data_IF_650570557120
#
_entry.id   IF_650570557120
#
_cell.length_a   1.000
_cell.length_b   1.000
_cell.length_c   1.000
_cell.angle_alpha   90.00
_cell.angle_beta   90.00
_cell.angle_gamma   90.00
#
_symmetry.space_group_name_H-M   'P 1'
#
loop_
_entity.id
_entity.type
_entity.pdbx_description
1 polymer ?
2 water ?
#
# COMPACT_ATOMS: atom_id res chain seq x y z
N UNK A 4 -35.22 -19.00 -19.99
CA UNK A 4 -36.01 -19.54 -18.89
C UNK A 4 -35.12 -20.40 -17.99
N UNK A 5 -35.14 -20.13 -16.67
CA UNK A 5 -34.32 -20.85 -15.69
C UNK A 5 -35.20 -21.64 -14.73
N UNK A 6 -34.86 -22.93 -14.49
CA UNK A 6 -35.65 -23.81 -13.61
C UNK A 6 -34.78 -24.35 -12.49
N UNK A 7 -35.08 -23.97 -11.24
CA UNK A 7 -34.32 -24.46 -10.09
C UNK A 7 -34.89 -25.82 -9.71
N UNK A 8 -34.03 -26.85 -9.66
CA UNK A 8 -34.49 -28.20 -9.24
C UNK A 8 -34.82 -28.14 -7.76
N UNK A 9 -35.88 -28.84 -7.36
CA UNK A 9 -36.38 -28.78 -5.99
C UNK A 9 -35.50 -29.47 -4.96
N UNK A 10 -34.79 -30.55 -5.34
CA UNK A 10 -34.00 -31.33 -4.39
C UNK A 10 -32.49 -31.43 -4.71
N UNK A 11 -32.09 -31.25 -5.96
CA UNK A 11 -30.67 -31.32 -6.32
C UNK A 11 -30.03 -29.92 -6.21
N UNK A 12 -30.83 -28.86 -6.45
CA UNK A 12 -30.40 -27.46 -6.52
C UNK A 12 -29.53 -27.26 -7.80
N UNK A 13 -29.94 -27.92 -8.90
CA UNK A 13 -29.32 -27.82 -10.23
C UNK A 13 -30.15 -26.87 -11.06
N UNK A 14 -29.49 -26.10 -11.93
CA UNK A 14 -30.15 -25.08 -12.74
C UNK A 14 -30.09 -25.43 -14.22
N UNK A 15 -31.23 -25.35 -14.89
CA UNK A 15 -31.34 -25.66 -16.31
C UNK A 15 -31.72 -24.41 -17.08
N UNK A 16 -30.99 -24.10 -18.15
CA UNK A 16 -31.24 -22.95 -19.00
C UNK A 16 -31.80 -23.50 -20.30
N UNK A 17 -32.83 -22.82 -20.85
CA UNK A 17 -33.51 -23.23 -22.08
C UNK A 17 -33.38 -22.14 -23.17
N UNK A 18 -32.73 -22.54 -24.28
CA UNK A 18 -32.50 -21.72 -25.47
C UNK A 18 -32.78 -22.63 -26.72
N UNK A 19 -32.60 -22.21 -27.99
CA UNK A 19 -32.93 -23.13 -29.11
C UNK A 19 -32.09 -24.41 -29.13
N UNK A 25 -30.56 -27.47 -20.86
CA UNK A 25 -29.17 -27.84 -20.56
C UNK A 25 -28.77 -27.40 -19.15
N UNK A 26 -28.19 -28.29 -18.31
CA UNK A 26 -27.84 -27.88 -16.94
C UNK A 26 -26.70 -26.87 -16.88
N UNK A 27 -26.68 -26.05 -15.80
CA UNK A 27 -25.69 -24.98 -15.59
C UNK A 27 -25.05 -25.10 -14.21
N UNK A 28 -23.71 -25.03 -14.18
CA UNK A 28 -22.92 -25.15 -12.97
C UNK A 28 -23.36 -24.15 -11.91
N UNK A 29 -23.47 -22.86 -12.30
CA UNK A 29 -23.77 -21.78 -11.35
C UNK A 29 -24.87 -20.83 -11.78
N UNK A 30 -25.41 -20.09 -10.80
CA UNK A 30 -26.42 -19.07 -11.08
C UNK A 30 -25.82 -17.92 -11.89
N UNK A 31 -24.53 -17.58 -11.67
CA UNK A 31 -23.86 -16.53 -12.47
C UNK A 31 -23.78 -16.95 -13.94
N UNK A 32 -23.43 -18.22 -14.17
CA UNK A 32 -23.33 -18.77 -15.51
C UNK A 32 -24.67 -18.75 -16.22
N UNK A 33 -25.78 -19.09 -15.51
CA UNK A 33 -27.12 -19.07 -16.11
C UNK A 33 -27.65 -17.65 -16.32
N UNK A 34 -27.29 -16.69 -15.45
CA UNK A 34 -27.75 -15.29 -15.60
C UNK A 34 -26.99 -14.57 -16.71
N UNK A 35 -25.72 -14.98 -16.97
CA UNK A 35 -24.86 -14.37 -18.03
C UNK A 35 -25.34 -14.72 -19.45
N UNK A 36 -25.67 -16.00 -19.66
CA UNK A 36 -26.06 -16.52 -20.99
C UNK A 36 -27.44 -16.03 -21.47
N UNK A 37 -28.42 -15.92 -20.58
CA UNK A 37 -29.78 -15.48 -20.95
C UNK A 37 -29.88 -14.00 -21.37
N UNK A 38 -28.89 -13.19 -21.02
CA UNK A 38 -28.88 -11.76 -21.33
C UNK A 38 -29.77 -10.98 -20.38
N UNK A 39 -30.07 -11.55 -19.20
CA UNK A 39 -30.91 -10.89 -18.20
C UNK A 39 -30.73 -11.58 -16.85
N UNK A 40 -30.86 -10.83 -15.73
CA UNK A 40 -30.81 -11.41 -14.38
C UNK A 40 -32.10 -12.16 -14.16
N UNK A 41 -32.09 -13.44 -14.51
CA UNK A 41 -33.30 -14.25 -14.50
C UNK A 41 -33.51 -14.93 -13.15
N UNK A 42 -34.68 -14.71 -12.53
CA UNK A 42 -35.04 -15.36 -11.27
C UNK A 42 -35.53 -16.77 -11.64
N UNK A 43 -35.04 -17.86 -11.03
CA UNK A 43 -35.42 -19.19 -11.51
C UNK A 43 -36.76 -19.70 -10.98
N UNK A 44 -37.51 -20.35 -11.89
CA UNK A 44 -38.79 -20.94 -11.53
C UNK A 44 -38.55 -22.15 -10.66
N UNK A 45 -39.51 -22.47 -9.80
CA UNK A 45 -39.44 -23.60 -8.88
C UNK A 45 -40.15 -24.78 -9.51
N UNK A 46 -39.62 -25.30 -10.62
CA UNK A 46 -40.28 -26.42 -11.30
C UNK A 46 -40.05 -27.74 -10.53
N UNK A 48 -40.14 -30.90 -9.86
CA UNK A 48 -38.90 -31.61 -10.13
C UNK A 48 -39.06 -32.68 -11.22
N UNK A 49 -40.28 -33.25 -11.38
CA UNK A 49 -40.54 -34.26 -12.41
C UNK A 49 -40.56 -33.67 -13.83
N UNK A 50 -40.71 -32.33 -13.97
CA UNK A 50 -40.79 -31.68 -15.28
C UNK A 50 -39.46 -31.68 -16.07
N UNK A 51 -38.32 -31.84 -15.38
CA UNK A 51 -36.98 -31.87 -16.01
C UNK A 51 -36.31 -33.23 -15.87
N UNK A 52 -36.53 -33.94 -14.75
CA UNK A 52 -35.94 -35.27 -14.54
C UNK A 52 -36.55 -36.32 -15.48
N UNK A 53 -37.85 -36.19 -15.85
CA UNK A 53 -38.52 -37.11 -16.78
C UNK A 53 -38.30 -36.70 -18.26
N UNK A 54 -37.90 -35.45 -18.50
CA UNK A 54 -37.62 -34.92 -19.84
C UNK A 54 -36.17 -35.09 -20.22
N UNK A 55 -35.76 -34.52 -21.38
CA UNK A 55 -34.38 -34.65 -21.87
C UNK A 55 -33.41 -33.81 -21.03
N UNK A 56 -32.17 -34.28 -20.97
CA UNK A 56 -31.05 -33.64 -20.27
C UNK A 56 -30.02 -33.29 -21.33
N UNK A 57 -28.98 -32.59 -20.93
CA UNK A 57 -27.90 -32.20 -21.84
C UNK A 57 -26.55 -32.24 -21.14
N UNK A 58 -25.61 -31.41 -21.63
CA UNK A 58 -24.24 -31.30 -21.08
C UNK A 58 -24.12 -30.04 -20.21
N UNK A 59 -23.25 -30.10 -19.20
CA UNK A 59 -23.04 -29.01 -18.25
C UNK A 59 -22.26 -27.85 -18.85
N UNK A 60 -22.95 -26.72 -19.09
CA UNK A 60 -22.37 -25.49 -19.62
C UNK A 60 -22.13 -24.55 -18.44
N UNK A 61 -21.44 -23.45 -18.69
CA UNK A 61 -21.13 -22.44 -17.69
C UNK A 61 -19.70 -22.48 -17.21
N UNK A 62 -19.30 -21.48 -16.44
CA UNK A 62 -17.95 -21.41 -15.90
C UNK A 62 -17.90 -22.15 -14.56
N UNK A 63 -16.96 -23.10 -14.33
CA UNK A 63 -16.91 -23.76 -13.02
C UNK A 63 -16.29 -22.87 -11.95
N UNK A 64 -15.18 -22.20 -12.26
CA UNK A 64 -14.46 -21.34 -11.32
C UNK A 64 -15.22 -20.12 -10.82
N UNK A 65 -16.25 -19.67 -11.56
CA UNK A 65 -17.06 -18.52 -11.20
C UNK A 65 -17.86 -18.76 -9.91
N UNK A 66 -18.34 -17.68 -9.25
CA UNK A 66 -19.07 -17.88 -7.99
C UNK A 66 -20.53 -18.24 -8.26
N UNK A 67 -21.22 -18.76 -7.23
CA UNK A 67 -22.61 -19.18 -7.39
C UNK A 67 -23.48 -18.00 -7.79
N UNK A 68 -23.44 -16.92 -7.01
CA UNK A 68 -24.16 -15.66 -7.26
C UNK A 68 -23.21 -14.50 -7.00
N UNK A 69 -23.63 -13.27 -7.31
CA UNK A 69 -22.80 -12.09 -7.06
C UNK A 69 -23.44 -11.14 -6.01
N UNK A 70 -23.52 -11.56 -4.72
CA UNK A 70 -24.15 -10.73 -3.71
C UNK A 70 -23.30 -9.54 -3.25
N UNK A 71 -23.48 -8.39 -3.90
CA UNK A 71 -22.80 -7.17 -3.45
C UNK A 71 -23.45 -6.65 -2.17
N UNK A 72 -22.65 -6.15 -1.25
CA UNK A 72 -23.14 -5.53 -0.03
C UNK A 72 -22.88 -4.03 -0.08
N UNK A 73 -22.76 -3.37 1.09
CA UNK A 73 -22.38 -1.96 1.08
C UNK A 73 -20.93 -1.90 0.62
N UNK A 74 -20.55 -0.97 -0.28
CA UNK A 74 -19.16 -0.95 -0.74
C UNK A 74 -18.18 -0.69 0.42
N UNK A 75 -17.05 -1.40 0.43
CA UNK A 75 -16.08 -1.32 1.54
C UNK A 75 -15.41 0.03 1.60
N UNK A 76 -15.36 0.63 2.79
CA UNK A 76 -14.75 1.96 2.96
C UNK A 76 -13.25 1.98 2.71
N UNK A 77 -12.53 0.99 3.29
CA UNK A 77 -11.09 0.93 3.21
C UNK A 77 -10.58 -0.40 2.71
N UNK A 78 -9.52 -0.34 1.88
CA UNK A 78 -8.74 -1.48 1.37
C UNK A 78 -7.37 -1.38 2.00
N UNK A 79 -6.99 -2.37 2.82
CA UNK A 79 -5.78 -2.31 3.61
C UNK A 79 -4.97 -3.56 3.51
N UNK A 80 -3.65 -3.40 3.39
CA UNK A 80 -2.68 -4.48 3.45
C UNK A 80 -2.07 -4.48 4.80
N UNK A 81 -2.02 -5.63 5.48
CA UNK A 81 -1.44 -5.71 6.80
C UNK A 81 -0.30 -6.72 6.80
N UNK A 82 0.81 -6.34 7.42
CA UNK A 82 2.05 -7.12 7.54
C UNK A 82 2.24 -7.41 9.01
N UNK A 83 2.28 -8.68 9.42
CA UNK A 83 2.39 -9.06 10.83
C UNK A 83 3.64 -9.92 10.98
N UNK A 84 4.54 -9.56 11.94
CA UNK A 84 5.78 -10.28 12.24
C UNK A 84 5.68 -10.70 13.70
N UNK A 85 5.32 -11.98 13.93
CA UNK A 85 5.11 -12.57 15.25
C UNK A 85 6.30 -12.37 16.20
N UNK A 86 7.54 -12.52 15.70
CA UNK A 86 8.74 -12.36 16.51
C UNK A 86 9.90 -11.82 15.67
N UNK A 87 10.41 -10.59 15.94
CA UNK A 87 11.58 -10.09 15.19
C UNK A 87 12.85 -10.88 15.51
N UNK A 88 13.08 -11.18 16.80
CA UNK A 88 14.24 -11.94 17.25
C UNK A 88 14.12 -13.41 16.84
N UNK A 89 14.50 -13.69 15.59
CA UNK A 89 14.49 -15.03 15.00
C UNK A 89 15.65 -15.16 14.02
N UNK A 90 15.99 -16.41 13.63
CA UNK A 90 17.07 -16.63 12.65
C UNK A 90 16.63 -15.98 11.32
N UNK A 91 15.46 -16.39 10.82
CA UNK A 91 14.80 -15.81 9.64
C UNK A 91 13.35 -15.61 10.04
N UNK A 92 12.86 -14.37 10.28
CA UNK A 92 11.45 -14.22 10.73
C UNK A 92 10.42 -14.41 9.62
N UNK A 93 9.25 -14.94 9.99
CA UNK A 93 8.15 -15.22 9.09
C UNK A 93 7.16 -14.07 9.06
N UNK A 94 6.58 -13.80 7.87
CA UNK A 94 5.62 -12.72 7.66
C UNK A 94 4.27 -13.30 7.28
N UNK A 95 3.20 -12.73 7.88
CA UNK A 95 1.81 -13.12 7.59
C UNK A 95 1.08 -11.92 6.99
N UNK A 96 0.46 -12.11 5.82
CA UNK A 96 -0.20 -11.05 5.11
C UNK A 96 -1.71 -11.18 5.27
N UNK A 97 -2.32 -10.07 5.73
CA UNK A 97 -3.74 -9.90 5.92
C UNK A 97 -4.21 -8.81 4.95
N UNK A 98 -5.26 -9.10 4.18
CA UNK A 98 -5.85 -8.16 3.22
C UNK A 98 -7.25 -7.78 3.71
N UNK A 99 -7.36 -6.66 4.42
CA UNK A 99 -8.65 -6.23 5.01
C UNK A 99 -9.47 -5.32 4.07
N UNK A 100 -10.57 -5.87 3.51
CA UNK A 100 -11.49 -5.16 2.60
C UNK A 100 -12.76 -4.90 3.40
N UNK A 101 -12.58 -4.10 4.44
CA UNK A 101 -13.65 -3.73 5.34
C UNK A 101 -13.30 -2.42 6.00
N UNK A 102 -14.21 -1.91 6.80
CA UNK A 102 -14.03 -0.66 7.55
C UNK A 102 -13.10 -0.93 8.73
N UNK A 103 -12.00 -0.16 8.84
CA UNK A 103 -10.99 -0.36 9.86
C UNK A 103 -11.41 0.13 11.23
N UNK A 104 -10.88 -0.52 12.28
CA UNK A 104 -11.07 -0.16 13.67
C UNK A 104 -9.73 0.34 14.22
N UNK A 105 -9.65 1.65 14.45
CA UNK A 105 -8.47 2.33 14.97
C UNK A 105 -8.69 2.54 16.46
N UNK A 106 -7.59 2.50 17.23
CA UNK A 106 -7.61 2.69 18.68
C UNK A 106 -6.17 2.94 19.20
N UNK A 107 -6.02 3.18 20.52
CA UNK A 107 -4.72 3.45 21.16
C UNK A 107 -3.63 2.41 20.84
N UNK A 108 -4.01 1.13 20.75
CA UNK A 108 -3.09 0.04 20.44
C UNK A 108 -2.61 -0.01 19.00
N UNK A 109 -3.53 0.17 18.03
CA UNK A 109 -3.19 0.17 16.61
C UNK A 109 -3.75 1.45 15.97
N UNK A 110 -2.86 2.43 15.76
CA UNK A 110 -3.19 3.72 15.18
C UNK A 110 -2.25 4.10 14.06
N UNK A 111 -2.53 5.17 13.30
CA UNK A 111 -1.64 5.55 12.20
C UNK A 111 -0.33 6.12 12.73
N UNK A 112 0.77 5.93 11.99
CA UNK A 112 2.10 6.38 12.43
C UNK A 112 2.21 7.89 12.38
N UNK A 113 2.88 8.48 13.37
CA UNK A 113 3.06 9.92 13.44
C UNK A 113 4.04 10.43 12.38
N UNK A 114 4.01 11.73 12.09
CA UNK A 114 4.89 12.33 11.09
C UNK A 114 6.38 12.15 11.47
N UNK A 115 6.72 12.30 12.77
CA UNK A 115 8.09 12.10 13.27
C UNK A 115 8.40 10.62 13.65
N UNK A 116 7.60 9.65 13.13
CA UNK A 116 7.71 8.24 13.44
C UNK A 116 7.95 7.40 12.19
N UNK A 117 8.76 6.36 12.32
CA UNK A 117 9.08 5.46 11.22
C UNK A 117 9.46 4.06 11.69
N UNK A 118 9.64 3.14 10.74
CA UNK A 118 10.00 1.74 11.04
C UNK A 118 11.02 1.24 10.05
N UNK A 119 11.88 0.29 10.47
CA UNK A 119 12.93 -0.30 9.60
C UNK A 119 12.55 -1.67 9.08
N UNK A 120 12.70 -1.88 7.76
CA UNK A 120 12.32 -3.13 7.10
C UNK A 120 13.35 -3.53 6.06
N UNK A 121 13.51 -4.85 5.89
CA UNK A 121 14.48 -5.48 5.01
C UNK A 121 13.76 -6.16 3.83
N UNK A 122 14.01 -5.72 2.58
CA UNK A 122 13.42 -6.34 1.38
C UNK A 122 14.47 -6.61 0.33
N UNK A 123 14.63 -7.90 -0.06
CA UNK A 123 15.57 -8.36 -1.08
C UNK A 123 16.99 -7.87 -0.77
N UNK A 124 17.43 -8.15 0.45
CA UNK A 124 18.77 -7.83 0.94
C UNK A 124 19.09 -6.36 1.04
N UNK A 125 18.04 -5.52 1.22
CA UNK A 125 18.16 -4.06 1.34
C UNK A 125 17.32 -3.56 2.48
N UNK A 126 17.78 -2.49 3.13
CA UNK A 126 17.07 -1.87 4.24
C UNK A 126 16.32 -0.67 3.74
N UNK A 127 15.04 -0.58 4.11
CA UNK A 127 14.14 0.52 3.78
C UNK A 127 13.61 1.10 5.08
N UNK A 128 13.25 2.37 5.03
CA UNK A 128 12.73 3.11 6.18
C UNK A 128 11.27 3.54 5.92
N UNK A 129 10.32 2.75 6.42
CA UNK A 129 8.90 3.04 6.21
C UNK A 129 8.47 4.24 7.06
N UNK A 130 8.21 5.39 6.39
CA UNK A 130 7.77 6.65 7.01
C UNK A 130 6.28 6.90 6.65
N UNK A 131 5.68 7.99 7.21
CA UNK A 131 4.28 8.43 7.08
C UNK A 131 3.63 8.23 5.67
N UNK A 132 4.30 8.72 4.63
CA UNK A 132 3.81 8.68 3.26
C UNK A 132 4.39 7.66 2.31
N UNK A 133 5.44 6.96 2.71
CA UNK A 133 6.01 5.96 1.84
C UNK A 133 7.15 5.20 2.45
N UNK A 134 8.20 5.01 1.65
CA UNK A 134 9.42 4.32 2.05
C UNK A 134 10.62 5.01 1.43
N UNK A 135 11.79 4.83 2.06
CA UNK A 135 13.04 5.44 1.62
C UNK A 135 14.20 4.45 1.73
N UNK A 136 15.09 4.40 0.74
CA UNK A 136 16.24 3.49 0.77
C UNK A 136 17.36 4.03 1.67
N UNK A 137 17.56 3.39 2.83
CA UNK A 137 18.57 3.79 3.81
C UNK A 137 19.74 2.81 3.72
N UNK A 138 20.96 3.36 3.52
CA UNK A 138 22.19 2.57 3.49
C UNK A 138 22.65 2.57 4.92
N UNK A 139 22.28 1.51 5.67
CA UNK A 139 22.64 1.41 7.08
C UNK A 139 24.17 1.51 7.37
N UNK A 140 25.04 1.31 6.34
CA UNK A 140 26.50 1.49 6.48
C UNK A 140 26.87 2.98 6.57
N UNK A 141 25.97 3.89 6.11
CA UNK A 141 26.16 5.34 6.20
C UNK A 141 25.83 5.70 7.64
N UNK A 142 26.77 5.32 8.52
CA UNK A 142 26.63 5.38 9.96
C UNK A 142 26.35 6.78 10.45
N UNK A 143 27.06 7.80 9.95
CA UNK A 143 26.82 9.18 10.40
C UNK A 143 25.39 9.62 10.08
N UNK A 144 24.86 9.23 8.92
CA UNK A 144 23.51 9.60 8.53
C UNK A 144 22.48 8.99 9.47
N UNK A 145 22.65 7.71 9.81
CA UNK A 145 21.71 7.03 10.70
C UNK A 145 21.79 7.62 12.12
N UNK A 146 22.95 8.20 12.50
CA UNK A 146 23.10 8.83 13.80
C UNK A 146 22.38 10.19 13.83
N UNK A 147 22.27 10.89 12.69
CA UNK A 147 21.62 12.20 12.60
C UNK A 147 20.10 12.10 12.59
N UNK A 148 19.58 11.07 11.94
CA UNK A 148 18.15 10.77 11.80
C UNK A 148 17.52 10.22 13.11
N UNK A 149 18.27 9.48 13.91
CA UNK A 149 17.77 8.90 15.16
C UNK A 149 17.65 7.39 15.19
N UNK A 150 18.30 6.67 14.25
CA UNK A 150 18.27 5.21 14.26
C UNK A 150 19.28 4.77 15.30
N UNK A 151 18.89 4.00 16.32
CA UNK A 151 19.90 3.55 17.30
C UNK A 151 20.95 2.61 16.70
N UNK A 152 22.15 2.52 17.31
CA UNK A 152 23.20 1.60 16.86
C UNK A 152 22.75 0.14 17.02
N UNK A 153 21.84 -0.12 17.99
CA UNK A 153 21.25 -1.44 18.22
C UNK A 153 19.96 -1.68 17.36
N UNK A 154 19.84 -1.00 16.21
CA UNK A 154 18.67 -1.19 15.33
C UNK A 154 18.84 -2.44 14.49
N UNK A 155 17.72 -3.07 14.14
CA UNK A 155 17.73 -4.24 13.26
C UNK A 155 16.49 -4.18 12.38
N UNK A 156 16.60 -4.26 11.05
CA UNK A 156 15.37 -4.28 10.24
C UNK A 156 14.68 -5.65 10.27
N UNK A 157 13.37 -5.66 10.05
CA UNK A 157 12.56 -6.87 9.99
C UNK A 157 12.12 -7.15 8.55
N UNK A 158 11.55 -8.32 8.23
CA UNK A 158 11.12 -8.56 6.85
C UNK A 158 9.81 -7.85 6.51
N UNK A 159 9.52 -7.69 5.21
CA UNK A 159 8.32 -7.00 4.72
C UNK A 159 7.78 -7.69 3.47
N UNK A 160 6.45 -7.77 3.39
CA UNK A 160 5.77 -8.44 2.28
C UNK A 160 5.99 -7.69 0.98
N UNK A 161 5.93 -8.42 -0.15
CA UNK A 161 6.05 -7.80 -1.47
C UNK A 161 4.83 -6.92 -1.75
N UNK A 162 3.64 -7.40 -1.41
CA UNK A 162 2.41 -6.66 -1.56
C UNK A 162 2.46 -5.35 -0.80
N UNK A 163 2.95 -5.38 0.46
CA UNK A 163 3.04 -4.15 1.26
C UNK A 163 4.14 -3.22 0.75
N UNK A 164 5.25 -3.77 0.26
CA UNK A 164 6.37 -2.99 -0.26
C UNK A 164 5.98 -2.22 -1.53
N UNK A 165 5.24 -2.88 -2.46
CA UNK A 165 4.81 -2.22 -3.69
C UNK A 165 3.77 -1.14 -3.38
N UNK A 166 2.93 -1.37 -2.38
CA UNK A 166 1.89 -0.41 -2.00
C UNK A 166 2.50 0.89 -1.44
N UNK A 167 3.56 0.76 -0.59
CA UNK A 167 4.23 1.91 0.02
C UNK A 167 5.02 2.67 -1.04
N UNK A 168 4.61 3.88 -1.42
CA UNK A 168 5.35 4.64 -2.45
C UNK A 168 6.84 4.89 -2.12
N UNK A 169 7.75 4.75 -3.09
CA UNK A 169 9.18 5.03 -2.86
C UNK A 169 9.34 6.52 -2.94
N UNK A 170 9.75 7.17 -1.85
CA UNK A 170 9.87 8.62 -1.80
C UNK A 170 11.34 9.08 -1.77
N UNK A 171 12.20 8.31 -2.40
CA UNK A 171 13.61 8.65 -2.55
C UNK A 171 14.45 8.18 -1.40
N UNK A 172 15.76 8.01 -1.63
CA UNK A 172 16.62 7.56 -0.55
C UNK A 172 16.99 8.70 0.39
N UNK A 173 17.47 8.32 1.58
CA UNK A 173 17.95 9.26 2.59
C UNK A 173 19.48 9.22 2.51
N UNK A 174 20.00 9.86 1.44
CA UNK A 174 21.41 10.02 1.08
C UNK A 174 21.69 11.49 0.90
N UNK A 175 22.73 12.02 1.54
CA UNK A 175 23.06 13.43 1.32
C UNK A 175 23.53 13.64 -0.12
N UNK A 176 23.10 14.70 -0.84
CA UNK A 176 23.62 14.90 -2.21
C UNK A 176 25.09 15.33 -2.18
N UNK A 177 25.91 14.77 -3.06
CA UNK A 177 27.34 15.05 -3.08
C UNK A 177 27.60 16.53 -3.40
N UNK A 178 28.54 17.15 -2.67
CA UNK A 178 28.90 18.55 -2.84
C UNK A 178 30.03 18.57 -3.87
N UNK A 179 29.78 19.04 -5.11
CA UNK A 179 30.83 18.96 -6.15
C UNK A 179 32.21 19.53 -5.78
N UNK A 180 32.33 20.76 -5.24
CA UNK A 180 33.63 21.34 -4.88
C UNK A 180 33.89 21.16 -3.39
N UNK A 181 33.73 19.92 -2.87
CA UNK A 181 33.94 19.62 -1.46
C UNK A 181 35.41 19.73 -1.08
N UNK A 182 35.67 20.23 0.13
CA UNK A 182 37.02 20.47 0.63
C UNK A 182 37.70 21.75 0.15
N UNK A 183 37.11 22.45 -0.85
CA UNK A 183 37.70 23.68 -1.40
C UNK A 183 37.49 24.86 -0.44
N UNK A 184 38.35 25.88 -0.53
CA UNK A 184 38.20 27.07 0.34
C UNK A 184 37.01 27.96 -0.06
N UNK A 185 36.39 28.66 0.90
CA UNK A 185 35.21 29.50 0.65
C UNK A 185 35.51 30.71 -0.27
N UNK A 186 35.00 30.64 -1.51
CA UNK A 186 35.15 31.72 -2.49
C UNK A 186 34.10 32.84 -2.28
N UNK A 187 33.10 32.58 -1.42
CA UNK A 187 32.02 33.53 -1.11
C UNK A 187 32.46 34.70 -0.20
N UNK A 188 33.64 34.60 0.43
CA UNK A 188 34.15 35.63 1.31
C UNK A 188 33.88 35.40 2.79
N UNK A 189 33.33 34.22 3.15
CA UNK A 189 33.05 33.87 4.55
C UNK A 189 34.36 33.57 5.29
N UNK A 190 34.40 33.58 6.65
CA UNK A 190 35.66 33.30 7.35
C UNK A 190 36.40 32.06 6.84
N UNK A 191 37.74 32.10 6.85
CA UNK A 191 38.59 31.02 6.33
C UNK A 191 38.42 29.66 7.08
N UNK A 192 37.86 29.65 8.33
CA UNK A 192 37.60 28.40 9.07
C UNK A 192 36.56 27.62 8.28
N UNK A 193 35.47 28.29 7.86
CA UNK A 193 34.45 27.66 7.05
C UNK A 193 35.08 27.20 5.72
N UNK A 194 34.92 25.92 5.39
CA UNK A 194 35.42 25.31 4.17
C UNK A 194 34.19 24.91 3.37
N UNK A 195 34.32 24.71 2.05
CA UNK A 195 33.15 24.25 1.27
C UNK A 195 32.87 22.80 1.69
N UNK A 196 31.64 22.54 2.12
CA UNK A 196 31.19 21.27 2.69
C UNK A 196 31.15 21.31 4.21
N UNK A 197 30.86 22.50 4.79
CA UNK A 197 30.79 22.73 6.23
C UNK A 197 29.43 23.31 6.60
N UNK A 198 29.20 23.58 7.89
CA UNK A 198 27.93 24.13 8.37
C UNK A 198 28.21 25.32 9.29
N UNK A 199 27.29 26.29 9.28
CA UNK A 199 27.32 27.50 10.09
C UNK A 199 25.96 27.66 10.76
N UNK A 200 25.94 28.14 12.00
CA UNK A 200 24.72 28.38 12.78
C UNK A 200 24.50 29.88 12.85
N UNK A 201 23.26 30.32 13.14
CA UNK A 201 22.96 31.76 13.27
C UNK A 201 22.24 32.02 14.58
N UNK A 202 22.19 33.29 14.98
CA UNK A 202 21.50 33.71 16.20
C UNK A 202 19.99 33.61 16.00
N UNK A 205 13.77 32.92 17.72
CA UNK A 205 13.26 31.83 18.56
C UNK A 205 14.07 30.55 18.38
N UNK A 206 14.05 29.98 17.15
CA UNK A 206 14.79 28.77 16.79
C UNK A 206 15.91 29.17 15.83
N UNK A 207 17.18 28.83 16.14
CA UNK A 207 18.28 29.22 15.23
C UNK A 207 18.34 28.33 13.99
N UNK A 208 18.96 28.87 12.92
CA UNK A 208 19.07 28.23 11.61
C UNK A 208 20.49 27.83 11.26
N UNK A 209 20.63 26.71 10.53
CA UNK A 209 21.91 26.21 10.05
C UNK A 209 21.97 26.40 8.55
N UNK A 210 23.17 26.72 8.05
CA UNK A 210 23.43 26.94 6.64
C UNK A 210 24.59 26.06 6.21
N UNK A 211 24.55 25.50 4.98
CA UNK A 211 25.65 24.70 4.43
C UNK A 211 26.42 25.59 3.43
N UNK A 212 27.75 25.39 3.32
CA UNK A 212 28.59 26.16 2.43
C UNK A 212 28.68 25.44 1.09
N UNK A 213 28.53 26.19 -0.01
CA UNK A 213 28.55 25.67 -1.38
C UNK A 213 29.48 26.55 -2.29
N UNK A 214 29.77 26.16 -3.56
CA UNK A 214 30.68 26.97 -4.39
C UNK A 214 30.15 28.35 -4.76
N UNK A 215 28.84 28.48 -5.04
CA UNK A 215 28.22 29.74 -5.47
C UNK A 215 27.22 30.29 -4.43
N UNK A 216 27.65 30.32 -3.16
CA UNK A 216 26.84 30.83 -2.06
C UNK A 216 26.71 29.86 -0.91
N UNK A 217 25.62 30.02 -0.15
CA UNK A 217 25.27 29.18 0.98
C UNK A 217 23.79 28.82 0.87
N UNK A 218 23.39 27.69 1.46
CA UNK A 218 22.02 27.23 1.47
C UNK A 218 21.61 26.86 2.88
N UNK A 219 20.34 27.03 3.22
CA UNK A 219 19.78 26.70 4.53
C UNK A 219 19.73 25.17 4.66
N UNK A 220 19.71 24.64 5.89
CA UNK A 220 19.76 23.19 6.14
C UNK A 220 19.08 22.87 7.50
N UNK A 221 18.23 21.83 7.56
CA UNK A 221 17.55 21.44 8.81
C UNK A 221 18.55 20.80 9.78
N UNK A 222 18.11 20.48 11.01
CA UNK A 222 19.04 19.96 12.02
C UNK A 222 19.56 18.59 11.66
N UNK A 223 18.70 17.69 11.18
CA UNK A 223 19.15 16.35 10.78
C UNK A 223 20.23 16.44 9.71
N UNK A 224 20.02 17.32 8.71
CA UNK A 224 21.01 17.41 7.65
C UNK A 224 22.29 18.10 8.15
N UNK A 225 22.20 19.09 9.04
CA UNK A 225 23.40 19.74 9.59
C UNK A 225 24.23 18.77 10.40
N UNK A 226 23.57 17.96 11.24
CA UNK A 226 24.24 16.95 12.04
C UNK A 226 25.03 15.98 11.14
N UNK A 227 24.35 15.46 10.11
CA UNK A 227 24.97 14.50 9.21
C UNK A 227 26.06 15.13 8.36
N UNK A 228 25.91 16.40 7.97
CA UNK A 228 26.94 17.07 7.18
C UNK A 228 28.25 17.20 7.97
N UNK A 229 28.15 17.50 9.27
CA UNK A 229 29.33 17.65 10.14
C UNK A 229 29.96 16.29 10.46
N UNK A 230 29.12 15.30 10.75
CA UNK A 230 29.55 13.94 11.08
C UNK A 230 30.17 13.19 9.87
N UNK A 231 29.76 13.48 8.63
CA UNK A 231 30.30 12.82 7.43
C UNK A 231 31.63 13.43 6.98
N UNK A 232 31.88 14.70 7.32
CA UNK A 232 33.09 15.38 6.87
C UNK A 232 33.82 16.11 7.99
N UNK A 233 33.13 16.98 8.76
CA UNK A 233 33.64 17.77 9.88
C UNK A 233 34.68 18.83 9.43
N UNK A 234 35.79 18.39 8.79
CA UNK A 234 36.89 19.21 8.30
C UNK A 234 37.59 19.96 9.45
N UNK A 235 37.67 19.29 10.60
CA UNK A 235 38.27 19.84 11.81
C UNK A 235 37.50 20.99 12.43
N UNK A 236 36.18 21.09 12.17
CA UNK A 236 35.35 22.17 12.67
C UNK A 236 34.47 21.71 13.84
N UNK A 237 35.06 21.69 15.04
CA UNK A 237 34.35 21.29 16.25
C UNK A 237 33.28 22.35 16.57
N UNK A 238 32.00 21.94 16.61
CA UNK A 238 30.81 22.79 16.85
C UNK A 238 30.54 23.73 15.65
N UNK A 239 29.25 24.00 15.35
CA UNK A 239 28.91 24.88 14.21
C UNK A 239 29.16 26.35 14.56
N UNK A 240 30.00 27.10 13.81
CA UNK A 240 30.24 28.52 14.18
C UNK A 240 29.05 29.43 13.97
N UNK A 241 28.98 30.51 14.76
CA UNK A 241 27.89 31.47 14.68
C UNK A 241 28.17 32.54 13.64
N UNK A 242 27.13 32.89 12.85
CA UNK A 242 27.17 33.95 11.85
C UNK A 242 26.10 34.94 12.23
N UNK A 243 26.33 36.22 11.91
CA UNK A 243 25.35 37.27 12.22
C UNK A 243 24.15 37.16 11.30
N UNK A 244 23.10 37.94 11.55
CA UNK A 244 21.91 37.93 10.68
C UNK A 244 22.14 38.71 9.39
N UNK A 245 23.08 39.67 9.37
CA UNK A 245 23.31 40.52 8.19
C UNK A 245 24.39 39.94 7.24
N UNK A 246 25.54 39.49 7.77
CA UNK A 246 26.65 38.97 6.94
C UNK A 246 26.22 37.90 5.91
N UNK A 247 25.13 37.17 6.18
CA UNK A 247 24.63 36.11 5.31
C UNK A 247 23.87 36.67 4.08
N UNK A 248 23.36 37.90 4.16
CA UNK A 248 22.59 38.52 3.07
C UNK A 248 23.50 38.96 1.93
N UNK A 249 24.74 39.41 2.24
CA UNK A 249 25.71 39.78 1.21
C UNK A 249 26.16 38.55 0.43
N UNK A 250 26.16 37.37 1.07
CA UNK A 250 26.54 36.11 0.45
C UNK A 250 25.31 35.54 -0.31
N UNK A 251 25.42 35.07 -1.56
CA UNK A 251 24.22 34.57 -2.28
C UNK A 251 23.53 33.36 -1.68
N UNK A 252 22.32 33.13 -2.17
CA UNK A 252 21.47 32.03 -1.74
C UNK A 252 21.54 30.86 -2.71
N UNK A 253 21.70 29.65 -2.18
CA UNK A 253 21.69 28.39 -2.94
C UNK A 253 20.66 27.47 -2.30
N UNK A 254 20.46 26.26 -2.87
CA UNK A 254 19.48 25.31 -2.36
C UNK A 254 20.10 23.93 -2.29
N UNK A 255 20.28 23.38 -1.08
CA UNK A 255 20.73 22.01 -0.91
C UNK A 255 19.49 21.18 -0.90
N UNK A 256 19.42 20.13 -1.73
CA UNK A 256 18.21 19.30 -1.86
C UNK A 256 18.37 18.06 -0.95
N UNK A 257 18.52 18.30 0.34
CA UNK A 257 18.67 17.20 1.28
C UNK A 257 17.33 16.52 1.57
N UNK A 258 17.25 15.19 1.42
CA UNK A 258 16.00 14.48 1.73
C UNK A 258 15.70 14.25 3.22
N UNK A 259 16.69 14.45 4.09
CA UNK A 259 16.54 14.18 5.51
C UNK A 259 15.43 15.01 6.19
N UNK A 260 14.78 14.41 7.21
CA UNK A 260 13.67 15.09 7.87
C UNK A 260 14.11 16.19 8.81
N UNK A 261 13.18 17.03 9.22
CA UNK A 261 13.48 18.10 10.16
C UNK A 261 13.66 17.49 11.55
N UNK A 262 12.57 17.09 12.23
CA UNK A 262 12.70 16.46 13.56
C UNK A 262 13.33 15.06 13.44
N UNK A 263 14.19 14.65 14.39
CA UNK A 263 14.74 13.28 14.32
C UNK A 263 13.65 12.21 14.46
N UNK A 264 13.76 11.17 13.65
CA UNK A 264 12.80 10.10 13.51
C UNK A 264 12.84 9.07 14.64
N UNK A 265 11.68 8.86 15.30
CA UNK A 265 11.50 7.80 16.31
C UNK A 265 11.36 6.46 15.60
N UNK A 266 12.28 5.52 15.83
CA UNK A 266 12.21 4.23 15.15
C UNK A 266 11.34 3.29 15.95
N UNK A 267 10.22 2.90 15.34
CA UNK A 267 9.31 1.91 15.92
C UNK A 267 10.00 0.56 15.95
N UNK A 268 9.84 -0.20 17.02
CA UNK A 268 10.44 -1.53 17.09
C UNK A 268 9.33 -2.56 16.93
N UNK A 269 9.55 -3.61 16.12
CA UNK A 269 8.55 -4.67 15.90
C UNK A 269 8.15 -5.40 17.17
N UNK A 270 9.04 -5.50 18.18
CA UNK A 270 8.67 -6.13 19.44
C UNK A 270 7.51 -5.35 20.12
N UNK A 271 7.50 -4.01 19.96
CA UNK A 271 6.41 -3.17 20.47
C UNK A 271 5.35 -2.98 19.37
N UNK A 272 5.77 -2.83 18.09
CA UNK A 272 4.85 -2.66 16.94
C UNK A 272 4.85 -3.87 15.98
N UNK A 273 4.17 -4.97 16.33
CA UNK A 273 4.17 -6.16 15.46
C UNK A 273 3.37 -6.09 14.17
N UNK A 274 2.51 -5.06 13.92
CA UNK A 274 1.73 -4.99 12.67
C UNK A 274 2.03 -3.70 11.96
N UNK A 275 2.31 -3.77 10.65
CA UNK A 275 2.56 -2.62 9.80
C UNK A 275 1.55 -2.72 8.69
N UNK A 276 0.62 -1.76 8.60
CA UNK A 276 -0.42 -1.76 7.58
C UNK A 276 -0.33 -0.50 6.69
N UNK A 277 -0.77 -0.66 5.44
CA UNK A 277 -1.00 0.43 4.48
C UNK A 277 -2.47 0.33 4.07
N UNK A 278 -3.18 1.47 4.07
CA UNK A 278 -4.62 1.55 3.86
C UNK A 278 -5.00 2.59 2.81
N UNK A 279 -5.98 2.27 1.97
CA UNK A 279 -6.50 3.12 0.89
C UNK A 279 -8.01 3.36 1.08
N UNK A 280 -8.46 4.63 1.07
CA UNK A 280 -9.86 4.99 1.25
C UNK A 280 -10.33 5.89 0.15
N UNK A 281 -11.25 5.43 -0.70
CA UNK A 281 -11.73 6.34 -1.74
C UNK A 281 -12.49 7.51 -1.08
N UNK A 282 -12.20 8.73 -1.54
CA UNK A 282 -12.79 9.96 -1.02
C UNK A 282 -13.85 10.51 -2.00
N UNK A 283 -14.81 11.31 -1.51
CA UNK A 283 -15.87 11.79 -2.39
C UNK A 283 -15.40 12.92 -3.28
N UNK A 284 -16.12 13.09 -4.37
CA UNK A 284 -15.90 14.16 -5.33
C UNK A 284 -14.65 13.99 -6.17
N UNK A 285 -13.91 15.11 -6.35
CA UNK A 285 -12.66 15.15 -7.11
C UNK A 285 -11.44 14.84 -6.24
N UNK A 286 -11.66 14.40 -4.99
CA UNK A 286 -10.56 14.08 -4.09
C UNK A 286 -9.83 12.81 -4.48
N UNK A 287 -8.58 12.70 -4.02
CA UNK A 287 -7.71 11.57 -4.27
C UNK A 287 -7.78 10.64 -3.09
N UNK A 288 -7.92 9.33 -3.33
CA UNK A 288 -8.01 8.41 -2.19
C UNK A 288 -6.98 8.70 -1.10
N UNK A 289 -7.42 8.70 0.16
CA UNK A 289 -6.53 8.99 1.28
C UNK A 289 -5.78 7.72 1.66
N UNK A 290 -4.45 7.74 1.52
CA UNK A 290 -3.61 6.61 1.87
C UNK A 290 -2.91 6.90 3.17
N UNK A 291 -3.12 6.03 4.16
CA UNK A 291 -2.55 6.17 5.48
C UNK A 291 -1.64 4.98 5.73
N UNK A 292 -0.62 5.17 6.59
CA UNK A 292 0.31 4.13 7.05
C UNK A 292 0.03 3.90 8.56
N UNK A 293 -0.22 2.64 8.95
CA UNK A 293 -0.63 2.26 10.32
C UNK A 293 0.27 1.17 10.93
N UNK A 294 0.57 1.30 12.25
CA UNK A 294 1.38 0.36 13.02
C UNK A 294 0.68 0.02 14.31
N UNK A 295 0.91 -1.16 14.88
CA UNK A 295 0.26 -1.51 16.13
C UNK A 295 0.45 -2.91 16.64
N UNK A 296 -0.18 -3.18 17.79
CA UNK A 296 -0.15 -4.47 18.48
C UNK A 296 -0.90 -5.56 17.73
N UNK A 297 -2.03 -5.19 17.09
CA UNK A 297 -2.92 -6.12 16.40
C UNK A 297 -3.36 -5.57 15.05
N UNK A 298 -4.25 -6.30 14.36
CA UNK A 298 -4.78 -5.81 13.09
C UNK A 298 -5.77 -4.71 13.39
N UNK A 299 -5.90 -3.69 12.52
CA UNK A 299 -6.86 -2.61 12.82
C UNK A 299 -8.28 -3.11 12.59
N UNK A 300 -8.83 -3.90 13.54
CA UNK A 300 -10.19 -4.47 13.44
C UNK A 300 -10.86 -4.68 14.78
N UNK A 301 -12.21 -4.82 14.80
CA UNK A 301 -12.89 -5.11 16.05
C UNK A 301 -12.61 -6.55 16.49
N UNK A 302 -12.79 -6.86 17.77
CA UNK A 302 -12.53 -8.20 18.26
C UNK A 302 -13.48 -9.23 17.64
N UNK A 303 -14.74 -8.83 17.40
CA UNK A 303 -15.75 -9.76 16.85
C UNK A 303 -15.33 -10.38 15.51
N UNK A 304 -14.58 -9.64 14.70
CA UNK A 304 -14.14 -10.09 13.38
C UNK A 304 -12.76 -10.75 13.38
N UNK A 305 -12.14 -11.00 14.55
CA UNK A 305 -10.79 -11.59 14.61
C UNK A 305 -10.79 -13.05 14.10
N UNK A 306 -11.88 -13.78 14.33
CA UNK A 306 -11.98 -15.15 13.88
C UNK A 306 -12.24 -15.40 12.40
N UNK A 307 -12.80 -14.41 11.67
CA UNK A 307 -13.17 -14.64 10.26
C UNK A 307 -12.07 -14.38 9.19
N UNK A 308 -10.89 -14.96 9.38
CA UNK A 308 -9.84 -14.83 8.37
C UNK A 308 -10.00 -15.92 7.32
N UNK A 309 -10.30 -15.55 6.06
CA UNK A 309 -10.45 -16.53 4.98
C UNK A 309 -9.08 -16.72 4.33
N UNK A 310 -8.38 -17.82 4.67
CA UNK A 310 -7.10 -18.17 4.04
C UNK A 310 -7.34 -18.40 2.54
N UNK A 311 -6.49 -17.82 1.70
CA UNK A 311 -6.69 -17.84 0.26
C UNK A 311 -6.17 -19.11 -0.40
N UNK A 312 -7.06 -19.87 -1.09
CA UNK A 312 -6.65 -21.08 -1.83
C UNK A 312 -5.94 -20.54 -3.10
N UNK A 313 -4.60 -20.49 -3.07
CA UNK A 313 -3.76 -19.93 -4.12
C UNK A 313 -3.13 -18.59 -3.74
N UNK A 314 -2.67 -18.48 -2.51
CA UNK A 314 -2.06 -17.25 -2.01
C UNK A 314 -1.74 -17.33 -0.54
N UNK A 315 -0.71 -16.60 -0.09
CA UNK A 315 -0.31 -16.58 1.33
C UNK A 315 -1.02 -15.46 2.10
N UNK A 316 -2.23 -15.10 1.65
CA UNK A 316 -2.98 -14.02 2.22
C UNK A 316 -4.23 -14.50 2.94
N UNK A 317 -4.53 -13.87 4.09
CA UNK A 317 -5.71 -14.10 4.93
C UNK A 317 -6.67 -12.94 4.70
N UNK A 318 -7.83 -13.20 4.07
CA UNK A 318 -8.76 -12.13 3.70
C UNK A 318 -9.86 -11.93 4.73
N UNK A 319 -9.99 -10.66 5.15
CA UNK A 319 -11.01 -10.18 6.06
C UNK A 319 -11.89 -9.22 5.26
N UNK A 320 -12.76 -9.80 4.41
CA UNK A 320 -13.72 -9.06 3.57
C UNK A 320 -15.12 -9.19 4.17
N UNK A 321 -15.98 -8.19 3.94
CA UNK A 321 -17.37 -8.21 4.40
C UNK A 321 -18.30 -8.02 3.20
N UNK A 322 -18.87 -9.12 2.70
CA UNK A 322 -19.79 -9.10 1.56
C UNK A 322 -19.09 -8.89 0.24
N UNK A 323 -19.83 -9.16 -0.84
CA UNK A 323 -19.31 -9.04 -2.20
C UNK A 323 -19.11 -7.60 -2.64
N UNK A 324 -18.21 -7.39 -3.59
CA UNK A 324 -17.90 -6.05 -4.09
C UNK A 324 -17.91 -5.99 -5.61
N UNK A 325 -18.26 -4.83 -6.15
CA UNK A 325 -18.21 -4.54 -7.60
C UNK A 325 -17.31 -3.35 -7.72
N UNK A 326 -16.12 -3.52 -8.34
CA UNK A 326 -15.11 -2.48 -8.36
C UNK A 326 -14.61 -2.16 -9.74
N UNK A 327 -14.04 -0.96 -9.88
CA UNK A 327 -13.38 -0.48 -11.08
C UNK A 327 -11.97 -0.04 -10.69
N UNK A 328 -10.98 -0.43 -11.51
CA UNK A 328 -9.57 -0.13 -11.28
C UNK A 328 -9.01 0.68 -12.44
N UNK A 329 -8.24 1.71 -12.15
CA UNK A 329 -7.64 2.52 -13.20
C UNK A 329 -6.15 2.45 -13.01
N UNK A 330 -5.44 1.80 -13.94
CA UNK A 330 -3.98 1.70 -13.88
C UNK A 330 -3.37 2.96 -14.49
N UNK A 331 -2.23 3.48 -13.99
CA UNK A 331 -1.63 4.66 -14.63
C UNK A 331 -0.93 4.35 -15.95
N UNK A 332 -0.61 3.06 -16.24
CA UNK A 332 0.01 2.69 -17.52
C UNK A 332 -1.02 2.88 -18.62
N UNK A 333 -0.73 3.62 -19.72
CA UNK A 333 -1.76 3.82 -20.74
C UNK A 333 -2.11 2.53 -21.50
N UNK A 334 -1.15 1.59 -21.73
CA UNK A 334 -1.44 0.33 -22.43
C UNK A 334 -2.46 -0.53 -21.66
N UNK A 335 -2.55 -0.31 -20.34
CA UNK A 335 -3.53 -0.94 -19.44
C UNK A 335 -4.66 0.08 -19.25
N UNK A 336 -5.90 -0.28 -19.58
CA UNK A 336 -7.05 0.62 -19.45
C UNK A 336 -7.59 0.66 -18.04
N UNK A 337 -8.94 0.65 -17.91
CA UNK A 337 -9.59 0.55 -16.62
C UNK A 337 -10.51 -0.64 -16.66
N UNK A 338 -10.50 -1.43 -15.58
CA UNK A 338 -11.19 -2.69 -15.50
C UNK A 338 -12.16 -2.80 -14.35
N UNK A 339 -13.29 -3.43 -14.62
CA UNK A 339 -14.29 -3.79 -13.64
C UNK A 339 -13.95 -5.18 -13.15
N UNK A 340 -14.09 -5.43 -11.86
CA UNK A 340 -13.87 -6.74 -11.26
C UNK A 340 -14.91 -6.99 -10.21
N UNK A 341 -15.51 -8.19 -10.16
CA UNK A 341 -16.44 -8.57 -9.09
C UNK A 341 -15.65 -9.36 -8.06
N UNK A 342 -15.82 -9.03 -6.77
CA UNK A 342 -15.15 -9.72 -5.68
C UNK A 342 -16.23 -10.40 -4.88
N UNK A 343 -16.18 -11.74 -4.79
CA UNK A 343 -17.19 -12.48 -4.04
C UNK A 343 -16.91 -12.35 -2.52
N UNK A 344 -17.77 -12.84 -1.60
CA UNK A 344 -17.48 -12.72 -0.16
C UNK A 344 -16.27 -13.54 0.36
N UNK A 345 -15.65 -14.39 -0.47
CA UNK A 345 -14.45 -15.13 -0.12
C UNK A 345 -13.20 -14.28 -0.42
N UNK A 346 -13.36 -13.23 -1.23
CA UNK A 346 -12.28 -12.32 -1.59
C UNK A 346 -11.51 -12.77 -2.80
N UNK A 347 -12.23 -13.24 -3.85
CA UNK A 347 -11.63 -13.74 -5.09
C UNK A 347 -12.03 -12.81 -6.24
N UNK A 348 -11.02 -12.32 -6.95
CA UNK A 348 -11.18 -11.40 -8.06
C UNK A 348 -11.76 -12.12 -9.29
N UNK A 349 -12.86 -11.60 -9.86
CA UNK A 349 -13.47 -12.16 -11.07
C UNK A 349 -13.66 -11.00 -12.03
N UNK A 350 -12.93 -10.97 -13.13
CA UNK A 350 -13.03 -9.87 -14.08
C UNK A 350 -14.36 -9.79 -14.80
N UNK A 351 -14.75 -8.59 -15.23
CA UNK A 351 -15.99 -8.39 -16.00
C UNK A 351 -15.62 -7.70 -17.31
N UNK A 352 -15.92 -8.36 -18.43
CA UNK A 352 -15.55 -7.92 -19.77
C UNK A 352 -16.24 -6.62 -20.17
N UNK A 353 -17.54 -6.44 -19.83
CA UNK A 353 -18.25 -5.24 -20.28
C UNK A 353 -19.45 -4.84 -19.44
N UNK A 354 -19.98 -3.65 -19.76
CA UNK A 354 -21.10 -3.03 -19.06
C UNK A 354 -22.36 -3.85 -19.23
N UNK A 355 -22.64 -4.31 -20.46
CA UNK A 355 -23.82 -5.14 -20.72
C UNK A 355 -23.86 -6.38 -19.83
N UNK A 356 -22.70 -7.06 -19.73
CA UNK A 356 -22.58 -8.28 -18.94
C UNK A 356 -22.69 -7.99 -17.46
N UNK A 357 -22.19 -6.83 -16.99
CA UNK A 357 -22.33 -6.46 -15.58
C UNK A 357 -23.82 -6.29 -15.22
N UNK A 358 -24.64 -5.83 -16.20
CA UNK A 358 -26.08 -5.67 -16.01
C UNK A 358 -26.80 -7.01 -15.98
N UNK A 359 -26.22 -8.08 -16.56
CA UNK A 359 -26.86 -9.41 -16.55
C UNK A 359 -26.73 -10.10 -15.17
N UNK A 360 -25.80 -9.67 -14.31
CA UNK A 360 -25.60 -10.21 -12.96
C UNK A 360 -26.28 -9.34 -11.88
N UNK A 361 -26.89 -8.23 -12.27
CA UNK A 361 -27.49 -7.29 -11.32
C UNK A 361 -26.45 -6.40 -10.68
N UNK A 362 -25.26 -6.25 -11.33
CA UNK A 362 -24.17 -5.42 -10.84
C UNK A 362 -24.21 -4.06 -11.51
N UNK A 363 -24.51 -3.03 -10.71
CA UNK A 363 -24.57 -1.65 -11.18
C UNK A 363 -23.70 -0.79 -10.29
N UNK A 364 -23.08 0.22 -10.89
CA UNK A 364 -22.24 1.20 -10.20
C UNK A 364 -20.99 0.65 -9.55
N UNK A 365 -19.98 0.25 -10.35
CA UNK A 365 -18.72 -0.23 -9.74
C UNK A 365 -18.02 0.95 -9.08
N UNK A 366 -17.56 0.75 -7.85
CA UNK A 366 -16.87 1.78 -7.06
C UNK A 366 -15.37 1.66 -7.34
N UNK A 367 -14.58 2.70 -7.02
CA UNK A 367 -13.15 2.62 -7.29
C UNK A 367 -12.40 1.92 -6.17
N UNK A 368 -11.62 0.89 -6.51
CA UNK A 368 -10.78 0.16 -5.57
C UNK A 368 -9.33 0.27 -6.06
N UNK A 369 -8.32 0.10 -5.19
CA UNK A 369 -6.94 0.24 -5.66
C UNK A 369 -6.43 -1.01 -6.36
N UNK A 370 -5.46 -0.84 -7.27
CA UNK A 370 -4.78 -1.97 -7.92
C UNK A 370 -3.84 -2.66 -6.90
N UNK A 371 -3.32 -1.86 -5.96
CA UNK A 371 -2.42 -2.29 -4.90
C UNK A 371 -2.99 -3.46 -4.10
N UNK A 372 -4.28 -3.38 -3.72
CA UNK A 372 -4.90 -4.42 -2.88
C UNK A 372 -5.65 -5.45 -3.72
N UNK A 373 -6.32 -5.01 -4.79
CA UNK A 373 -7.12 -5.90 -5.64
C UNK A 373 -6.21 -6.81 -6.45
N UNK A 374 -4.98 -6.36 -6.73
CA UNK A 374 -3.99 -7.16 -7.43
C UNK A 374 -3.51 -8.34 -6.61
N UNK A 375 -3.50 -8.21 -5.26
CA UNK A 375 -3.08 -9.29 -4.36
C UNK A 375 -4.16 -10.37 -4.20
N UNK A 376 -5.41 -10.12 -4.64
CA UNK A 376 -6.50 -11.10 -4.52
C UNK A 376 -6.40 -12.17 -5.62
N UNK A 377 -6.81 -13.42 -5.30
CA UNK A 377 -6.71 -14.54 -6.24
C UNK A 377 -7.65 -14.28 -7.41
N UNK A 378 -7.14 -14.43 -8.65
CA UNK A 378 -7.94 -14.15 -9.82
C UNK A 378 -8.59 -15.42 -10.31
N UNK A 379 -9.91 -15.41 -10.30
CA UNK A 379 -10.71 -16.50 -10.83
C UNK A 379 -11.02 -16.21 -12.28
N UNK A 380 -12.07 -16.84 -12.84
CA UNK A 380 -12.38 -16.60 -14.26
C UNK A 380 -12.98 -15.22 -14.56
N UNK A 381 -13.46 -15.04 -15.80
CA UNK A 381 -14.07 -13.82 -16.28
C UNK A 381 -15.51 -14.10 -16.61
N UNK A 382 -16.36 -13.14 -16.29
CA UNK A 382 -17.79 -13.24 -16.42
C UNK A 382 -18.18 -12.61 -17.75
N UNK A 383 -18.00 -13.40 -18.81
CA UNK A 383 -18.40 -13.08 -20.18
C UNK A 383 -19.50 -14.03 -20.62
N UNK A 384 -20.32 -13.63 -21.58
CA UNK A 384 -21.36 -14.53 -22.12
C UNK A 384 -20.69 -15.64 -22.94
N UNK A 385 -19.63 -15.29 -23.69
CA UNK A 385 -18.89 -16.22 -24.54
C UNK A 385 -18.15 -17.31 -23.76
N UNK A 386 -17.69 -17.00 -22.54
CA UNK A 386 -16.92 -17.95 -21.74
C UNK A 386 -17.79 -18.99 -21.02
N UNK A 387 -19.13 -18.85 -21.02
CA UNK A 387 -20.00 -19.82 -20.35
C UNK A 387 -20.00 -21.14 -21.12
N UNK A 388 -20.19 -21.10 -22.44
CA UNK A 388 -20.18 -22.32 -23.25
C UNK A 388 -18.76 -22.90 -23.27
N UNK A 389 -18.52 -23.98 -22.51
CA UNK A 389 -17.25 -24.73 -22.48
C UNK A 389 -17.56 -26.21 -22.23
#
# INVERSE_FOLDING_TARGET
>A
SSDQLLVDRTTNQLYVMLPGSNQLRPVYNLTSARLVLGNASNPVAVKSEELNRISKGQSIGIPGAPYATPTGTPASQWTLCDTVAKPDSSAPKVETSILIRTLAIDSGVGPIRADQGMLVSYEGANWLITEGGRHSIDLADRAVTSAVGIPVTAKPTPISQGLFNALPNRGPWQLPQIPAAGAPNSVGLPENLVIGSVFRTATESDPQHYVVLPDGVARVNNTTAAALRATNSYGLMQPPAVEASVVAKIPEQVYVSPLPDQPLDVLLRQDSPVLCWSWQREPGDQAPKTTVIAGRRLPLPANAIGTGIDQIGGDSTVYIEGGQFVRLQSPDPRVGESMYYIDPQGVRYGIANDDAAKNLGLAGPVNAPWQVVGLLVDGPVLSKEAALIEHDTLPADPNPRKVASGEG
#
